data_IF_956857904563
#
_entry.id   IF_956857904563
#
_cell.length_a   1.000
_cell.length_b   1.000
_cell.length_c   1.000
_cell.angle_alpha   90.00
_cell.angle_beta   90.00
_cell.angle_gamma   90.00
#
_symmetry.space_group_name_H-M   'P 1'
#
loop_
_entity.id
_entity.type
_entity.pdbx_description
1 polymer ?
#
# COMPACT_ATOMS: atom_id res chain seq x y z
N UNK A 1 -4.17 22.91 19.88
CA UNK A 1 -4.59 21.92 18.22
C UNK A 1 -3.54 21.54 17.85
N UNK A 2 -3.71 20.37 17.35
CA UNK A 2 -2.42 19.42 16.73
C UNK A 2 -2.36 19.87 15.05
N UNK A 3 -1.17 20.75 14.82
CA UNK A 3 -0.68 20.92 13.44
C UNK A 3 -0.94 20.11 12.57
N UNK A 4 -1.82 19.37 11.86
CA UNK A 4 -1.80 18.41 10.57
C UNK A 4 -0.63 19.01 9.71
N UNK A 5 0.81 18.50 9.96
CA UNK A 5 1.61 18.35 8.76
C UNK A 5 0.84 17.72 8.36
N UNK A 6 1.28 18.33 6.62
CA UNK A 6 0.95 18.23 5.64
C UNK A 6 1.90 16.92 5.27
N UNK A 7 1.22 15.97 5.84
CA UNK A 7 2.18 14.23 5.42
C UNK A 7 2.08 14.03 3.90
N UNK A 8 2.75 14.03 3.50
CA UNK A 8 2.33 13.23 2.01
C UNK A 8 2.94 11.86 1.82
N UNK A 9 1.24 11.34 1.61
CA UNK A 9 1.42 9.86 2.08
C UNK A 9 1.39 8.98 1.13
N UNK A 10 2.02 7.92 0.42
CA UNK A 10 2.39 7.67 -0.28
C UNK A 10 1.92 5.77 -0.23
N UNK A 11 1.34 5.11 -1.12
CA UNK A 11 0.76 3.65 -1.04
C UNK A 11 1.06 2.91 -2.12
N UNK A 12 1.92 1.83 -1.93
CA UNK A 12 2.32 0.74 -3.15
C UNK A 12 0.89 -0.82 -2.59
N UNK A 13 0.42 -0.72 -3.64
CA UNK A 13 -0.52 -1.60 -3.52
C UNK A 13 0.18 -2.93 -4.80
N UNK A 14 -0.28 -4.07 -4.17
CA UNK A 14 0.28 -5.43 -4.59
C UNK A 14 -0.56 -6.29 -4.31
N UNK A 15 -1.07 -6.93 -5.89
CA UNK A 15 -2.27 -7.62 -6.04
C UNK A 15 -1.80 -8.66 -6.85
N UNK A 16 -1.54 -9.87 -5.84
CA UNK A 16 -1.51 -11.47 -6.76
C UNK A 16 -2.15 -12.10 -6.28
N UNK A 17 -2.33 -13.52 -6.86
CA UNK A 17 -3.53 -14.40 -7.42
C UNK A 17 -2.84 -15.27 -5.45
N UNK A 18 -1.73 -15.00 -5.38
CA UNK A 18 -1.77 -15.64 -3.92
C UNK A 18 -2.02 -14.49 -2.54
N UNK A 19 -1.39 -13.65 -2.82
CA UNK A 19 -1.24 -12.61 -1.44
C UNK A 19 -1.73 -11.05 -1.95
N UNK A 20 -2.48 -9.95 -1.31
CA UNK A 20 -2.35 -8.51 -1.59
C UNK A 20 -0.82 -8.09 -0.59
N UNK A 21 -1.01 -7.05 -0.45
CA UNK A 21 0.23 -6.53 0.16
C UNK A 21 0.00 -4.68 -0.17
N UNK A 22 0.27 -4.39 0.69
CA UNK A 22 0.10 -2.93 1.20
C UNK A 22 1.45 -2.83 1.63
N UNK A 23 2.17 -1.20 1.05
CA UNK A 23 3.58 -0.37 1.78
C UNK A 23 2.88 0.44 1.56
N UNK A 24 2.59 1.43 2.95
CA UNK A 24 2.69 2.78 3.18
C UNK A 24 4.09 3.55 3.27
N UNK A 25 4.60 4.51 2.80
CA UNK A 25 5.22 5.67 3.16
C UNK A 25 5.19 7.33 3.05
N UNK A 26 5.88 7.95 3.47
CA UNK A 26 5.77 9.11 3.65
C UNK A 26 7.06 9.97 2.72
N UNK A 27 6.61 10.76 2.00
CA UNK A 27 7.38 11.24 1.03
C UNK A 27 8.18 12.78 1.77
N UNK A 28 9.44 12.27 2.19
CA UNK A 28 10.52 13.53 2.69
C UNK A 28 10.71 14.75 1.66
N UNK A 29 10.92 16.11 2.60
CA UNK A 29 11.24 16.70 1.89
C UNK A 29 12.22 17.05 0.50
N UNK A 30 13.13 16.21 1.04
CA UNK A 30 14.30 15.57 -0.34
C UNK A 30 13.61 15.19 -1.35
N UNK A 31 12.40 13.95 -1.50
CA UNK A 31 11.62 13.57 -2.30
C UNK A 31 12.28 12.05 -2.37
N UNK A 32 13.20 11.80 -1.08
CA UNK A 32 12.73 10.02 -0.81
C UNK A 32 11.74 9.68 0.33
N UNK A 33 11.29 8.26 0.27
CA UNK A 33 10.26 7.70 0.77
C UNK A 33 10.74 6.92 2.20
N UNK A 34 9.89 7.19 3.26
CA UNK A 34 10.76 6.82 4.70
C UNK A 34 9.14 5.85 4.56
N UNK A 35 9.53 4.42 4.55
CA UNK A 35 8.66 3.44 5.12
C UNK A 35 8.01 3.38 6.44
N UNK A 36 6.82 3.71 6.50
CA UNK A 36 5.92 3.97 7.61
C UNK A 36 4.88 2.53 8.37
N UNK A 37 4.53 1.78 7.04
CA UNK A 37 4.09 0.60 7.24
C UNK A 37 4.12 -0.72 6.50
N UNK A 38 4.12 -1.53 6.41
CA UNK A 38 3.52 -2.94 5.53
C UNK A 38 2.22 -3.68 6.77
N UNK A 39 1.66 -4.18 4.85
CA UNK A 39 0.58 -5.62 5.61
C UNK A 39 0.38 -6.25 4.45
N UNK A 40 0.29 -7.43 4.95
CA UNK A 40 0.16 -8.05 3.81
C UNK A 40 -1.62 -9.33 4.15
N UNK A 41 -2.41 -9.76 3.13
CA UNK A 41 -3.51 -11.01 3.57
C UNK A 41 -3.05 -11.80 2.59
N UNK A 42 -3.53 -13.23 2.74
CA UNK A 42 -4.16 -14.02 1.30
C UNK A 42 -4.85 -13.69 0.85
N UNK A 43 -5.20 -13.51 -0.50
CA UNK A 43 -5.30 -13.09 -1.79
C UNK A 43 -6.96 -13.96 -2.06
N UNK A 44 -7.98 -12.97 -2.33
CA UNK A 44 -9.48 -13.83 -2.24
C UNK A 44 -9.95 -13.31 -3.68
N UNK A 45 -10.13 -14.53 -4.51
CA UNK A 45 -11.06 -14.12 -6.08
C UNK A 45 -9.80 -13.64 -6.78
N UNK A 46 -8.74 -13.50 -6.57
CA UNK A 46 -7.56 -13.21 -8.11
C UNK A 46 -7.04 -14.80 -8.16
N UNK A 47 -7.32 -15.16 -9.51
CA UNK A 47 -6.92 -15.73 -10.40
C UNK A 47 -6.77 -15.37 -11.90
N UNK A 48 -5.15 -16.56 -12.42
CA UNK A 48 -4.82 -15.95 -13.43
C UNK A 48 -4.31 -14.66 -13.61
N UNK A 49 -4.67 -13.63 -12.97
CA UNK A 49 -4.10 -12.20 -13.21
C UNK A 49 -5.74 -11.58 -13.06
N UNK A 50 -6.82 -12.34 -13.30
CA UNK A 50 -8.14 -11.61 -13.39
C UNK A 50 -8.86 -11.56 -12.01
N UNK A 51 -10.10 -10.66 -11.63
CA UNK A 51 -10.93 -10.79 -10.64
C UNK A 51 -11.77 -11.84 -10.59
N UNK A 52 -11.95 -13.06 -9.95
CA UNK A 52 -12.67 -13.66 -10.40
C UNK A 52 -13.83 -14.64 -9.19
N UNK A 53 -14.15 -13.69 -8.08
CA UNK A 53 -15.06 -13.53 -7.56
C UNK A 53 -15.90 -12.21 -7.54
N UNK A 54 -16.96 -12.34 -8.19
CA UNK A 54 -17.69 -11.54 -8.39
C UNK A 54 -18.98 -11.52 -8.33
#
# INVERSE_FOLDING_TARGET
>A
MIKATDRKLVVGLEIGTAKVAALVGEVLPDGMINIIGVGSCPSRGMDKGGVNDL
#
